data_IF_792650759848
#
_entry.id   IF_792650759848
#
_cell.length_a   1.000
_cell.length_b   1.000
_cell.length_c   1.000
_cell.angle_alpha   90.00
_cell.angle_beta   90.00
_cell.angle_gamma   90.00
#
_symmetry.space_group_name_H-M   'P 1'
#
loop_
_entity.id
_entity.type
_entity.pdbx_description
1 polymer ?
#
# COMPACT_ATOMS: atom_id res chain seq x y z
N UNK A 1 -24.10 -73.67 -29.58
CA UNK A 1 -23.05 -74.43 -28.07
C UNK A 1 -22.06 -72.72 -28.53
N UNK A 2 -22.05 -72.21 -27.38
CA UNK A 2 -21.39 -71.34 -26.94
C UNK A 2 -21.33 -69.73 -27.53
N UNK A 3 -21.96 -68.76 -27.40
CA UNK A 3 -22.20 -67.35 -27.15
C UNK A 3 -22.29 -66.71 -25.94
N UNK A 4 -20.84 -66.40 -25.42
CA UNK A 4 -20.91 -65.46 -24.37
C UNK A 4 -19.25 -65.25 -23.87
N UNK A 5 -18.85 -64.02 -24.66
CA UNK A 5 -17.70 -63.01 -24.41
C UNK A 5 -17.18 -62.05 -24.93
N UNK A 6 -18.39 -60.96 -24.69
CA UNK A 6 -18.08 -59.52 -24.82
C UNK A 6 -18.65 -58.76 -23.67
N UNK A 7 -19.13 -58.92 -22.51
CA UNK A 7 -19.38 -57.61 -22.35
C UNK A 7 -19.35 -57.34 -20.61
N UNK A 8 -17.66 -57.07 -20.49
CA UNK A 8 -17.35 -56.45 -19.39
C UNK A 8 -16.22 -55.36 -19.44
N UNK A 9 -16.06 -54.72 -20.46
CA UNK A 9 -14.91 -53.91 -20.32
C UNK A 9 -15.25 -52.86 -20.31
N UNK A 10 -16.44 -51.85 -20.25
CA UNK A 10 -16.83 -50.26 -20.27
C UNK A 10 -17.17 -49.73 -18.61
N UNK A 11 -17.31 -50.34 -18.14
CA UNK A 11 -17.74 -49.67 -16.95
C UNK A 11 -16.79 -49.31 -15.64
N UNK A 12 -15.46 -49.44 -15.57
CA UNK A 12 -14.00 -49.24 -14.73
C UNK A 12 -13.38 -48.36 -15.30
N UNK A 13 -13.32 -47.70 -16.03
CA UNK A 13 -12.89 -46.28 -16.94
C UNK A 13 -13.25 -45.07 -16.46
N UNK A 14 -14.88 -44.89 -16.32
CA UNK A 14 -15.29 -43.69 -15.60
C UNK A 14 -14.84 -42.96 -14.08
N UNK A 15 -14.80 -43.60 -13.34
CA UNK A 15 -14.53 -43.36 -11.61
C UNK A 15 -12.99 -43.14 -11.77
N UNK A 16 -12.28 -43.58 -12.63
CA UNK A 16 -10.69 -43.07 -12.43
C UNK A 16 -10.72 -41.83 -13.14
N UNK A 17 -11.12 -41.77 -14.56
CA UNK A 17 -11.19 -40.48 -15.29
C UNK A 17 -11.74 -39.20 -13.76
N UNK A 18 -12.93 -39.50 -13.23
CA UNK A 18 -13.65 -38.76 -12.21
C UNK A 18 -12.44 -37.99 -11.71
N UNK A 19 -11.88 -39.27 -10.28
CA UNK A 19 -10.99 -38.90 -9.96
C UNK A 19 -9.55 -37.86 -10.16
N UNK A 20 -8.87 -38.82 -11.17
CA UNK A 20 -7.73 -37.70 -12.00
C UNK A 20 -8.51 -36.20 -12.62
N UNK A 21 -9.77 -36.10 -12.85
CA UNK A 21 -10.09 -34.68 -13.37
C UNK A 21 -10.26 -33.99 -12.06
N UNK A 22 -10.64 -34.41 -10.69
CA UNK A 22 -11.29 -33.94 -9.46
C UNK A 22 -9.60 -33.52 -9.01
N UNK A 23 -8.76 -33.98 -8.97
CA UNK A 23 -7.41 -33.85 -8.74
C UNK A 23 -6.64 -32.79 -9.68
N UNK A 24 -6.60 -32.91 -10.92
CA UNK A 24 -6.37 -31.73 -11.89
C UNK A 24 -6.71 -30.48 -11.98
N UNK A 25 -8.09 -30.35 -10.83
CA UNK A 25 -9.17 -29.17 -10.56
C UNK A 25 -8.36 -28.38 -9.50
N UNK A 26 -8.11 -29.26 -8.39
CA UNK A 26 -7.79 -28.69 -7.03
C UNK A 26 -6.21 -28.21 -7.13
N UNK A 27 -5.59 -29.05 -8.09
CA UNK A 27 -4.60 -28.39 -8.38
C UNK A 27 -3.87 -27.31 -9.06
N UNK A 28 -5.16 -26.94 -10.29
CA UNK A 28 -5.10 -25.44 -10.82
C UNK A 28 -6.00 -24.74 -10.12
N UNK A 29 -6.63 -24.92 -8.90
CA UNK A 29 -7.28 -23.83 -7.80
C UNK A 29 -5.92 -23.39 -6.93
N UNK A 30 -4.99 -24.23 -6.83
CA UNK A 30 -3.64 -24.18 -5.86
C UNK A 30 -2.38 -23.49 -6.45
N UNK A 31 -2.36 -23.21 -7.74
CA UNK A 31 -1.86 -22.35 -8.71
C UNK A 31 -2.14 -20.78 -8.90
N UNK A 32 -3.02 -20.68 -8.42
CA UNK A 32 -3.87 -19.11 -8.47
C UNK A 32 -3.46 -18.28 -7.40
N UNK A 33 -2.64 -18.31 -6.35
CA UNK A 33 -1.88 -17.81 -5.61
C UNK A 33 -1.28 -16.59 -6.74
N UNK A 34 -2.35 -15.70 -7.16
CA UNK A 34 -1.75 -14.70 -7.91
C UNK A 34 -0.38 -13.69 -6.86
N UNK A 35 0.30 -13.65 -7.92
CA UNK A 35 1.22 -12.25 -7.47
C UNK A 35 0.45 -11.17 -7.60
N UNK A 36 -0.67 -10.60 -6.19
CA UNK A 36 -1.48 -9.31 -6.35
C UNK A 36 -0.28 -8.20 -7.14
N UNK A 37 -0.81 -8.14 -7.89
CA UNK A 37 0.25 -6.44 -8.61
C UNK A 37 -0.61 -5.37 -6.88
N UNK A 38 0.64 -5.38 -6.35
CA UNK A 38 0.56 -4.68 -5.24
C UNK A 38 0.50 -3.38 -5.50
N UNK A 39 -0.13 -2.57 -5.70
CA UNK A 39 -0.69 -1.57 -6.25
C UNK A 39 -0.95 -0.75 -4.69
N UNK A 40 -0.24 0.62 -4.69
CA UNK A 40 -0.36 0.95 -3.52
C UNK A 40 -1.88 1.36 -3.01
N UNK A 41 -2.56 1.08 -1.81
CA UNK A 41 -3.94 1.18 -1.49
C UNK A 41 -3.91 2.76 -1.26
N UNK A 42 -4.67 3.56 -1.94
CA UNK A 42 -4.94 4.49 -1.44
C UNK A 42 -6.03 5.53 -0.76
N UNK A 43 -5.60 5.92 0.42
CA UNK A 43 -6.70 6.22 1.53
C UNK A 43 -7.04 7.36 1.25
N UNK A 44 -8.89 7.79 0.70
CA UNK A 44 -9.09 8.57 0.20
C UNK A 44 -10.50 8.41 0.44
N UNK A 45 -10.98 10.13 1.61
CA UNK A 45 -11.66 10.57 2.12
C UNK A 45 -12.81 11.79 1.85
N UNK A 46 -13.92 11.38 1.09
CA UNK A 46 -14.48 12.72 0.84
C UNK A 46 -13.71 13.49 -0.62
N UNK A 47 -13.11 12.81 -1.49
CA UNK A 47 -12.41 12.71 -2.64
C UNK A 47 -10.88 13.70 -2.24
N UNK A 48 -10.26 13.68 -1.33
CA UNK A 48 -9.36 14.34 -0.80
C UNK A 48 -8.35 12.66 -0.50
N UNK A 49 -7.21 13.07 -0.69
CA UNK A 49 -6.09 11.44 -0.50
C UNK A 49 -5.44 12.02 0.39
N UNK A 50 -5.45 11.04 1.70
CA UNK A 50 -4.86 11.14 3.14
C UNK A 50 -3.70 10.35 3.00
N UNK A 51 -3.23 9.64 2.50
CA UNK A 51 -2.07 8.83 2.15
C UNK A 51 -2.05 7.49 1.29
N UNK A 52 -1.13 6.60 1.81
CA UNK A 52 -1.84 5.18 0.88
C UNK A 52 -0.76 4.68 1.99
N UNK A 53 -1.90 2.88 1.85
CA UNK A 53 -1.06 1.63 2.20
C UNK A 53 -0.34 0.86 1.62
N UNK A 54 0.55 -0.08 1.74
CA UNK A 54 0.93 -0.84 1.06
C UNK A 54 1.72 -0.40 0.06
N UNK A 55 2.47 0.77 0.37
CA UNK A 55 3.19 1.69 -0.76
C UNK A 55 4.98 1.00 -1.08
N UNK A 56 4.92 0.17 -2.26
CA UNK A 56 6.94 -0.17 -2.33
C UNK A 56 7.44 0.73 -2.49
N UNK A 57 8.63 0.91 -0.92
CA UNK A 57 9.49 1.32 -1.40
C UNK A 57 10.86 0.44 -1.25
N UNK A 58 11.89 0.14 -2.28
CA UNK A 58 12.79 -0.51 -2.66
C UNK A 58 12.78 -2.19 -1.99
N UNK A 59 11.52 -2.51 -2.64
CA UNK A 59 11.04 -3.81 -2.13
C UNK A 59 10.36 -4.04 -1.08
N UNK A 60 10.15 -3.13 -0.20
CA UNK A 60 9.55 -2.92 1.03
C UNK A 60 7.84 -2.45 1.36
N UNK A 61 7.33 -2.79 1.98
CA UNK A 61 5.51 -1.90 2.32
C UNK A 61 5.85 -1.18 2.95
N UNK A 62 4.94 0.06 3.20
CA UNK A 62 5.62 1.16 3.92
C UNK A 62 3.84 1.86 3.78
N UNK A 63 2.84 1.97 4.83
CA UNK A 63 2.07 3.10 5.09
C UNK A 63 2.71 4.66 5.35
N UNK A 64 1.96 5.77 4.43
CA UNK A 64 2.13 6.91 4.67
C UNK A 64 0.74 7.43 4.74
N UNK A 65 0.98 8.70 5.95
CA UNK A 65 -0.19 9.76 5.75
C UNK A 65 -0.02 10.96 5.34
N UNK A 66 -0.67 12.04 5.01
CA UNK A 66 -0.27 13.62 4.83
C UNK A 66 -0.73 13.99 5.83
N UNK A 67 0.48 14.62 6.63
CA UNK A 67 -0.06 15.54 7.47
C UNK A 67 0.49 17.23 7.47
N UNK A 68 0.07 18.05 7.91
CA UNK A 68 0.53 19.39 8.12
C UNK A 68 0.57 19.26 10.00
N UNK A 69 1.72 20.33 10.10
CA UNK A 69 1.99 20.38 11.57
C UNK A 69 3.44 21.01 11.77
N UNK A 70 4.40 20.86 12.78
CA UNK A 70 5.51 21.11 12.86
C UNK A 70 6.57 19.73 12.46
N UNK A 71 7.75 19.56 12.23
CA UNK A 71 8.21 18.38 12.81
C UNK A 71 8.75 18.24 13.90
N UNK A 72 8.56 18.60 14.93
CA UNK A 72 8.49 18.48 16.31
C UNK A 72 7.22 17.87 16.92
N UNK A 73 6.03 17.97 16.30
CA UNK A 73 4.62 17.28 16.53
C UNK A 73 4.61 16.29 16.41
N UNK A 74 4.98 15.75 14.59
CA UNK A 74 5.05 14.87 13.99
C UNK A 74 5.67 13.55 14.33
N UNK A 75 7.43 14.10 14.59
CA UNK A 75 8.23 12.84 14.47
C UNK A 75 8.90 13.25 16.13
N UNK A 76 8.28 12.95 16.86
CA UNK A 76 8.72 12.36 18.17
C UNK A 76 9.45 13.31 19.12
N UNK A 77 9.10 15.03 18.33
CA UNK A 77 10.34 15.60 18.93
C UNK A 77 11.44 16.27 17.99
N UNK A 78 11.85 15.51 16.85
CA UNK A 78 12.45 15.60 15.77
C UNK A 78 13.48 16.61 16.12
N UNK A 79 14.73 15.46 17.34
CA UNK A 79 15.63 15.74 17.57
C UNK A 79 16.63 14.40 18.18
N UNK A 80 16.39 13.93 16.88
CA UNK A 80 17.15 12.92 16.28
C UNK A 80 17.11 11.63 15.26
N UNK A 81 18.04 11.39 14.43
CA UNK A 81 18.32 10.92 12.97
C UNK A 81 16.96 9.56 13.20
N UNK A 82 16.85 9.15 14.11
CA UNK A 82 15.87 7.61 14.46
C UNK A 82 14.66 8.18 14.60
N UNK A 83 14.45 9.61 14.33
CA UNK A 83 12.83 10.12 15.02
C UNK A 83 12.46 9.93 13.35
N UNK A 84 13.47 9.81 12.24
CA UNK A 84 12.33 9.78 10.61
C UNK A 84 13.01 7.86 10.04
N UNK A 85 11.90 7.37 9.24
CA UNK A 85 11.93 6.39 8.66
C UNK A 85 12.78 6.64 8.28
N UNK A 86 12.88 7.04 7.03
CA UNK A 86 14.38 6.88 6.39
C UNK A 86 15.30 7.61 6.93
N UNK A 87 16.43 7.29 6.82
CA UNK A 87 17.63 7.93 7.85
C UNK A 87 18.87 8.40 6.79
N UNK A 88 18.65 8.79 5.38
CA UNK A 88 19.74 8.87 4.84
C UNK A 88 18.60 9.38 3.41
N UNK A 89 19.63 10.39 2.79
CA UNK A 89 19.35 10.86 1.71
C UNK A 89 18.87 10.23 0.42
N UNK A 90 18.93 8.58 0.21
CA UNK A 90 18.92 7.76 -1.04
C UNK A 90 17.41 7.39 -0.92
N UNK A 91 17.57 6.95 0.43
CA UNK A 91 16.30 6.15 1.40
C UNK A 91 15.10 7.40 0.83
N UNK A 92 14.85 7.98 1.40
CA UNK A 92 13.93 9.39 1.09
C UNK A 92 13.56 9.68 -0.12
N UNK A 93 14.95 9.50 -1.49
CA UNK A 93 14.37 9.57 -2.24
C UNK A 93 13.77 8.28 -3.16
N UNK A 94 14.10 7.33 -2.26
CA UNK A 94 13.49 6.13 -3.08
C UNK A 94 11.84 6.21 -2.31
N UNK A 95 11.53 6.76 -1.48
CA UNK A 95 10.40 6.61 -0.61
C UNK A 95 9.67 8.19 -1.49
N UNK A 96 10.07 9.18 -2.09
CA UNK A 96 9.54 10.38 -2.71
C UNK A 96 8.87 9.89 -4.14
N UNK A 97 10.17 9.22 -4.40
CA UNK A 97 9.43 8.42 -6.10
C UNK A 97 8.71 7.19 -5.96
N UNK A 98 8.61 6.60 -4.69
CA UNK A 98 7.36 5.78 -4.76
C UNK A 98 6.47 6.47 -4.68
N UNK A 99 6.17 7.64 -4.39
CA UNK A 99 4.37 8.33 -4.08
C UNK A 99 4.54 8.81 -5.41
N UNK A 100 5.35 9.44 -5.90
CA UNK A 100 4.89 10.07 -7.86
C UNK A 100 4.93 8.56 -8.57
N UNK A 101 5.38 7.21 -8.30
CA UNK A 101 4.89 6.37 -8.93
C UNK A 101 3.63 5.48 -8.69
N UNK A 102 3.30 5.75 -7.74
CA UNK A 102 2.35 4.72 -6.78
C UNK A 102 1.19 5.60 -6.56
N UNK A 103 1.25 6.68 -5.54
CA UNK A 103 0.02 7.38 -4.74
C UNK A 103 -0.35 8.53 -6.04
N UNK A 104 0.64 9.38 -6.30
CA UNK A 104 0.31 10.73 -7.21
C UNK A 104 -0.13 10.29 -8.53
N UNK A 105 -1.52 9.68 -8.79
CA UNK A 105 -1.65 8.90 -9.84
C UNK A 105 -2.63 9.29 -10.64
N UNK A 106 -3.72 9.65 -11.66
CA UNK A 106 -4.70 10.05 -12.04
C UNK A 106 -5.48 8.86 -12.25
N UNK A 107 -6.72 8.30 -11.51
CA UNK A 107 -7.24 7.28 -11.67
C UNK A 107 -8.49 7.17 -11.27
N UNK A 108 -9.62 5.73 -10.86
CA UNK A 108 -11.06 5.68 -10.75
C UNK A 108 -10.97 6.68 -8.86
N UNK A 109 -10.20 6.94 -8.35
CA UNK A 109 -10.10 7.43 -6.80
C UNK A 109 -10.25 8.48 -6.80
N UNK A 110 -8.99 9.23 -7.92
CA UNK A 110 -9.25 10.43 -8.50
C UNK A 110 -8.25 11.03 -8.81
N UNK A 111 -8.03 12.19 -9.03
CA UNK A 111 -7.15 13.00 -9.96
C UNK A 111 -5.69 13.41 -9.48
N UNK A 112 -5.32 12.94 -8.86
CA UNK A 112 -4.26 13.35 -7.82
C UNK A 112 -2.57 13.29 -8.32
N UNK A 113 -2.37 13.61 -9.05
CA UNK A 113 -1.66 13.95 -10.51
C UNK A 113 -1.79 15.22 -10.92
N UNK A 114 -3.03 15.27 -11.85
CA UNK A 114 -3.68 16.50 -12.72
C UNK A 114 -3.87 17.40 -11.69
N UNK A 115 -4.77 17.21 -10.26
CA UNK A 115 -5.39 17.76 -9.26
C UNK A 115 -4.39 18.35 -7.76
N UNK A 116 -3.20 18.50 -7.67
CA UNK A 116 -2.39 18.49 -6.61
C UNK A 116 -3.27 18.99 -5.13
N UNK A 117 -4.29 19.59 -5.65
CA UNK A 117 -5.06 20.12 -4.48
C UNK A 117 -5.96 19.53 -3.71
N UNK A 118 -6.38 18.15 -4.46
CA UNK A 118 -6.96 16.85 -3.71
C UNK A 118 -5.86 16.28 -2.83
N UNK A 119 -4.88 16.44 -2.57
CA UNK A 119 -3.80 15.51 -1.73
C UNK A 119 -4.10 16.77 0.06
N UNK A 120 -4.34 15.33 0.91
CA UNK A 120 -4.75 16.61 2.64
C UNK A 120 -2.93 17.29 2.81
N UNK A 121 -3.25 18.51 3.17
CA UNK A 121 -2.35 19.61 3.25
C UNK A 121 -1.54 20.32 1.82
N UNK A 122 -2.37 20.20 1.22
CA UNK A 122 -2.00 20.95 -0.47
C UNK A 122 -3.80 21.58 -0.78
N UNK A 123 -3.64 23.09 -0.77
CA UNK A 123 -4.86 23.63 -1.44
C UNK A 123 -4.57 24.50 -2.79
N UNK A 124 -3.49 24.75 -3.09
CA UNK A 124 -2.97 25.10 -3.95
C UNK A 124 -3.06 24.15 -5.44
N UNK A 125 -3.76 25.10 -6.62
CA UNK A 125 -3.90 24.11 -7.07
C UNK A 125 -2.84 24.17 -8.49
N UNK A 126 -1.60 24.00 -8.33
CA UNK A 126 -0.46 24.43 -9.49
C UNK A 126 0.12 23.20 -8.84
N UNK A 127 0.68 22.88 -7.45
CA UNK A 127 1.65 22.15 -6.92
C UNK A 127 1.42 22.02 -5.49
N UNK A 128 1.15 20.52 -5.15
CA UNK A 128 1.76 20.09 -4.30
C UNK A 128 3.40 19.48 -3.20
N UNK A 129 4.15 20.20 -2.61
CA UNK A 129 4.84 19.61 -2.02
C UNK A 129 4.92 18.56 -1.09
N UNK A 130 5.33 17.76 -1.20
CA UNK A 130 5.53 16.21 0.29
C UNK A 130 6.38 15.89 0.96
N UNK A 131 7.17 16.39 1.65
CA UNK A 131 8.05 16.42 2.38
C UNK A 131 8.18 14.65 3.24
N UNK A 132 9.85 14.28 3.04
CA UNK A 132 10.06 13.60 3.39
C UNK A 132 11.51 13.62 4.39
N UNK A 133 11.24 13.54 5.49
CA UNK A 133 12.79 14.24 6.32
C UNK A 133 13.89 12.95 6.44
N UNK A 134 14.96 13.30 6.52
CA UNK A 134 15.92 12.13 5.91
C UNK A 134 17.22 12.63 7.34
N UNK A 135 17.05 13.60 7.91
CA UNK A 135 18.15 13.58 8.61
C UNK A 135 17.86 15.42 9.19
N UNK A 136 19.36 16.14 10.35
CA UNK A 136 19.65 17.19 10.20
C UNK A 136 20.63 17.72 9.07
N UNK A 137 20.47 19.11 8.92
CA UNK A 137 21.84 19.90 8.46
C UNK A 137 22.94 19.87 9.35
N UNK A 138 23.99 19.25 8.78
CA UNK A 138 25.48 19.34 9.83
C UNK A 138 26.09 20.32 10.69
N UNK A 139 25.65 21.60 10.34
CA UNK A 139 25.77 22.94 10.40
C UNK A 139 24.63 23.59 11.49
N UNK A 140 23.58 22.64 11.55
CA UNK A 140 22.42 23.45 12.75
C UNK A 140 21.40 22.38 12.80
N UNK A 141 21.12 21.68 13.81
CA UNK A 141 20.57 20.47 14.07
C UNK A 141 18.76 21.24 14.29
N UNK A 142 18.66 22.13 14.33
CA UNK A 142 17.28 23.17 14.06
C UNK A 142 17.11 22.98 12.90
N UNK A 143 17.24 22.41 12.13
CA UNK A 143 16.99 22.52 10.30
C UNK A 143 17.01 20.88 9.93
N UNK A 144 16.17 20.33 9.38
CA UNK A 144 16.06 19.52 9.09
C UNK A 144 16.00 19.20 7.15
N UNK A 145 16.94 17.78 7.17
CA UNK A 145 16.95 17.60 5.60
C UNK A 145 15.89 17.04 5.05
N UNK A 146 15.00 17.87 4.03
CA UNK A 146 14.06 17.05 3.33
C UNK A 146 14.48 16.20 1.96
N UNK A 147 13.71 15.34 1.45
CA UNK A 147 13.34 15.13 -0.02
C UNK A 147 11.82 15.61 0.16
N UNK A 148 11.66 16.70 -0.91
CA UNK A 148 10.41 16.93 -1.56
C UNK A 148 10.06 16.05 -2.73
N UNK A 149 9.46 15.98 -3.02
CA UNK A 149 8.43 15.86 -4.05
C UNK A 149 7.38 16.64 -3.96
N UNK A 150 7.56 17.18 -5.67
CA UNK A 150 6.60 18.38 -6.30
C UNK A 150 6.07 17.55 -7.16
N UNK A 151 4.60 17.24 -6.83
CA UNK A 151 3.41 16.64 -7.47
C UNK A 151 3.11 18.72 -8.39
N UNK A 152 3.37 18.50 -10.03
CA UNK A 152 2.84 19.89 -10.14
C UNK A 152 1.51 19.31 -10.98
N UNK A 153 0.49 20.39 -11.01
CA UNK A 153 -0.59 20.64 -11.56
C UNK A 153 -0.21 20.47 -13.60
N UNK A 154 0.22 19.41 -14.17
CA UNK A 154 0.56 19.07 -15.42
C UNK A 154 0.08 17.89 -16.31
N UNK A 155 -0.54 18.17 -17.23
CA UNK A 155 -1.01 17.02 -18.10
C UNK A 155 0.23 16.72 -18.71
N UNK A 156 2.02 17.03 -18.84
CA UNK A 156 2.82 16.73 -19.37
C UNK A 156 3.43 15.94 -18.35
N UNK A 157 3.32 14.46 -18.52
CA UNK A 157 3.97 13.36 -17.74
C UNK A 157 5.90 13.67 -17.80
N UNK A 158 6.05 13.34 -16.40
CA UNK A 158 7.98 13.64 -16.11
C UNK A 158 7.90 15.11 -15.61
N UNK A 159 7.01 16.00 -15.52
CA UNK A 159 7.30 17.17 -15.15
C UNK A 159 7.35 17.34 -13.30
N UNK A 160 7.00 16.30 -12.63
CA UNK A 160 6.67 16.39 -11.60
C UNK A 160 8.68 15.72 -10.95
N UNK A 161 8.83 16.10 -9.89
CA UNK A 161 10.52 16.72 -9.59
C UNK A 161 10.13 16.18 -8.47
N UNK A 162 11.63 15.77 -7.62
CA UNK A 162 12.16 15.26 -6.62
C UNK A 162 13.37 16.25 -6.31
N UNK A 163 13.32 17.01 -5.39
CA UNK A 163 14.07 17.92 -4.73
C UNK A 163 14.41 17.45 -3.59
N UNK A 164 15.74 18.40 -2.89
CA UNK A 164 16.06 18.61 -1.96
C UNK A 164 15.79 19.93 -1.25
N UNK A 165 15.03 19.83 0.24
CA UNK A 165 14.92 21.02 0.52
C UNK A 165 15.04 21.00 2.42
N UNK A 166 15.43 21.94 2.88
CA UNK A 166 16.08 22.41 4.14
C UNK A 166 14.93 23.02 4.44
N UNK A 167 14.32 22.54 5.97
CA UNK A 167 12.93 23.29 6.85
C UNK A 167 13.60 23.51 7.70
N UNK A 168 13.23 24.55 8.75
CA UNK A 168 13.61 24.58 10.60
C UNK A 168 12.46 23.79 10.68
N UNK A 169 12.94 23.38 11.94
CA UNK A 169 12.01 22.30 13.01
C UNK A 169 10.94 22.58 13.36
N UNK A 170 10.77 23.96 13.70
CA UNK A 170 9.73 24.85 14.37
C UNK A 170 8.95 25.22 13.41
N UNK A 171 8.93 24.99 11.77
CA UNK A 171 8.22 25.61 10.86
C UNK A 171 6.72 24.87 11.06
N UNK A 172 5.63 25.41 10.80
CA UNK A 172 4.26 24.51 10.74
C UNK A 172 3.84 24.46 9.01
N UNK A 173 3.60 23.99 8.69
CA UNK A 173 2.80 23.19 7.74
C UNK A 173 1.47 23.14 7.76
N UNK A 174 0.82 23.39 8.81
CA UNK A 174 -0.47 23.23 9.19
C UNK A 174 -1.34 24.66 8.45
N UNK A 175 -0.59 26.00 8.34
CA UNK A 175 -1.20 26.67 7.92
C UNK A 175 -0.71 26.82 6.10
N UNK A 176 0.34 25.72 5.66
CA UNK A 176 1.01 25.78 4.36
C UNK A 176 -0.40 25.74 3.28
N UNK A 177 -0.09 26.26 2.55
CA UNK A 177 -1.55 26.07 0.91
C UNK A 177 -0.80 25.02 0.10
N UNK A 178 0.29 24.55 0.44
CA UNK A 178 1.44 23.74 -0.77
C UNK A 178 2.59 22.90 -0.07
N UNK A 179 2.47 22.71 1.29
CA UNK A 179 3.36 21.78 1.21
C UNK A 179 2.69 21.21 2.97
N UNK A 180 2.76 19.78 2.87
CA UNK A 180 2.63 18.61 3.56
C UNK A 180 3.60 17.67 4.09
N UNK A 181 4.01 16.94 5.19
CA UNK A 181 4.56 15.76 5.15
C UNK A 181 4.23 14.20 5.13
N UNK A 182 5.17 13.96 4.78
CA UNK A 182 5.04 12.19 4.13
C UNK A 182 5.21 11.84 5.56
N UNK A 183 4.60 11.34 6.63
CA UNK A 183 4.64 10.82 7.77
C UNK A 183 4.52 9.14 7.60
N UNK A 184 5.79 8.45 7.39
CA UNK A 184 5.77 7.27 6.76
C UNK A 184 6.11 6.23 8.52
N UNK A 185 5.24 5.00 8.26
CA UNK A 185 5.08 4.05 8.79
C UNK A 185 4.88 2.76 8.21
N UNK A 186 5.63 1.59 9.27
CA UNK A 186 5.28 0.11 8.63
C UNK A 186 3.94 -0.26 8.96
N UNK A 187 3.37 -1.11 7.88
CA UNK A 187 2.16 -1.61 7.75
C UNK A 187 1.61 -2.09 8.79
N UNK A 188 0.62 -1.80 9.44
CA UNK A 188 0.65 -3.03 10.29
C UNK A 188 -0.35 -4.00 10.20
N UNK A 189 0.19 -5.15 10.44
CA UNK A 189 0.21 -6.78 9.94
C UNK A 189 -1.42 -6.73 10.84
N UNK A 190 -2.39 -7.07 9.28
CA UNK A 190 -3.81 -7.08 9.81
C UNK A 190 -4.24 -8.13 10.82
N UNK A 191 -4.79 -7.78 11.94
CA UNK A 191 -4.65 -8.07 13.25
C UNK A 191 -5.14 -9.62 13.10
N UNK A 192 -4.56 -11.02 13.35
CA UNK A 192 -5.52 -11.84 13.82
C UNK A 192 -6.41 -12.57 13.41
N UNK A 193 -7.53 -11.04 13.58
CA UNK A 193 -9.12 -11.48 13.15
C UNK A 193 -9.56 -11.77 11.85
N UNK A 194 -8.76 -11.53 11.03
CA UNK A 194 -8.99 -12.27 9.61
C UNK A 194 -8.86 -13.89 9.81
N UNK A 195 -7.73 -14.87 10.74
CA UNK A 195 -7.76 -15.89 10.99
C UNK A 195 -9.05 -16.42 12.19
N UNK A 196 -9.29 -15.50 12.73
CA UNK A 196 -9.74 -15.78 14.17
C UNK A 196 -11.45 -16.24 13.81
N UNK A 197 -11.62 -15.46 12.55
CA UNK A 197 -13.46 -14.88 11.63
C UNK A 197 -13.21 -16.70 10.80
N UNK A 198 -12.17 -16.80 10.36
CA UNK A 198 -11.87 -17.85 9.56
C UNK A 198 -12.38 -19.33 10.70
N UNK A 199 -11.46 -18.76 11.47
CA UNK A 199 -11.60 -20.07 12.34
C UNK A 199 -12.84 -20.79 13.10
N UNK A 200 -13.49 -19.21 13.21
CA UNK A 200 -15.18 -19.20 13.78
C UNK A 200 -15.97 -19.45 12.71
N UNK A 201 -15.85 -19.16 11.50
CA UNK A 201 -16.66 -19.64 10.63
C UNK A 201 -16.58 -21.38 10.16
N UNK A 202 -15.29 -21.56 10.47
CA UNK A 202 -14.97 -23.39 10.32
C UNK A 202 -15.41 -24.19 11.33
N UNK A 203 -15.36 -23.64 12.81
CA UNK A 203 -16.01 -24.35 13.93
C UNK A 203 -17.32 -23.85 13.82
N UNK A 204 -18.51 -22.93 13.31
CA UNK A 204 -19.50 -22.66 13.50
C UNK A 204 -19.98 -23.92 11.97
N UNK A 205 -19.40 -24.20 11.03
CA UNK A 205 -19.57 -25.45 9.84
C UNK A 205 -19.40 -26.67 10.32
N UNK A 206 -18.52 -27.21 11.34
CA UNK A 206 -18.64 -28.22 11.72
C UNK A 206 -19.82 -28.47 12.89
N UNK A 207 -19.83 -27.65 14.08
CA UNK A 207 -21.19 -27.60 15.15
C UNK A 207 -22.58 -27.92 14.21
N UNK A 208 -22.70 -27.32 12.88
CA UNK A 208 -23.70 -27.25 12.51
C UNK A 208 -24.08 -28.13 11.32
N UNK A 209 -23.29 -29.57 11.34
CA UNK A 209 -22.86 -30.56 10.46
C UNK A 209 -23.28 -32.01 11.43
N UNK A 210 -22.89 -31.49 12.69
CA UNK A 210 -23.03 -32.77 14.30
C UNK A 210 -24.90 -32.47 14.24
N UNK A 211 -25.98 -31.42 14.34
CA UNK A 211 -26.71 -30.80 14.52
C UNK A 211 -28.17 -31.75 13.29
N UNK A 212 -27.27 -32.09 12.24
CA UNK A 212 -28.40 -32.99 11.14
C UNK A 212 -28.33 -34.57 11.25
N UNK A 213 -28.02 -34.86 12.16
CA UNK A 213 -27.27 -35.97 11.97
C UNK A 213 -27.70 -37.22 13.43
N UNK A 214 -29.17 -36.52 14.01
CA UNK A 214 -30.05 -36.54 14.88
C UNK A 214 -31.47 -36.82 14.03
#
# INVERSE_FOLDING_TARGET
MATHHVMQTTFMDGAKMLADATRLVILAIAISFGAESQAASLNVVGGQLLGASDVIVDGSLYDVEFLGGTCIALFNGCDDVSDFMFQYQAAAISASQALLDQVFLDGASGNFDSLPQLSLGCSDSSVCHVLTPHGFTVSNPGIIDTSDVRNLASLTPGNDTILMKDNVVTLDLATSTNFTYAVWSRPVPEPSTALLMGFGLTGLSWAGRRRNRS
#
